data_IF_862418552276
#
_entry.id   IF_862418552276
#
_cell.length_a   1.000
_cell.length_b   1.000
_cell.length_c   1.000
_cell.angle_alpha   90.00
_cell.angle_beta   90.00
_cell.angle_gamma   90.00
#
_symmetry.space_group_name_H-M   'P 1'
#
loop_
_entity.id
_entity.type
_entity.pdbx_description
1 polymer ?
#
# COMPACT_ATOMS: atom_id res chain seq x y z
N UNK A 1 -18.10 56.58 5.98
CA UNK A 1 -19.24 55.62 6.40
C UNK A 1 -18.50 54.54 4.57
N UNK A 2 -18.04 55.14 3.40
CA UNK A 2 -17.47 54.64 2.28
C UNK A 2 -16.51 53.48 2.65
N UNK A 3 -15.69 53.89 3.77
CA UNK A 3 -13.73 52.99 3.33
C UNK A 3 -14.61 51.37 4.05
N UNK A 4 -15.68 51.65 5.06
CA UNK A 4 -15.84 50.02 5.52
C UNK A 4 -16.45 49.34 4.42
N UNK A 5 -17.26 50.01 3.50
CA UNK A 5 -17.61 49.10 2.49
C UNK A 5 -16.94 48.04 1.50
N UNK A 6 -15.66 49.36 1.56
CA UNK A 6 -14.95 48.62 0.62
C UNK A 6 -13.78 47.89 1.26
N UNK A 7 -13.49 47.96 2.57
CA UNK A 7 -12.66 46.82 3.42
C UNK A 7 -13.42 45.52 3.91
N UNK A 8 -14.79 45.09 3.83
CA UNK A 8 -15.38 44.16 3.64
C UNK A 8 -15.42 43.57 2.28
N UNK A 9 -15.96 44.54 1.51
CA UNK A 9 -15.38 43.50 0.19
C UNK A 9 -13.96 43.58 -0.37
N UNK A 10 -12.98 43.50 0.13
CA UNK A 10 -11.75 42.95 0.37
C UNK A 10 -11.18 41.92 0.96
N UNK A 11 -12.31 41.52 2.29
CA UNK A 11 -12.19 40.60 3.23
C UNK A 11 -13.02 39.99 2.34
N UNK A 12 -13.62 39.91 2.05
CA UNK A 12 -14.35 38.72 0.76
C UNK A 12 -13.54 38.26 -0.04
N UNK A 13 -13.14 39.27 -1.09
CA UNK A 13 -12.41 38.75 -1.76
C UNK A 13 -11.03 37.96 -1.66
N UNK A 14 -10.35 38.36 -0.17
CA UNK A 14 -8.86 37.43 0.28
C UNK A 14 -9.90 36.10 0.29
N UNK A 15 -10.97 36.15 1.20
CA UNK A 15 -11.93 34.77 1.25
C UNK A 15 -12.19 33.99 0.69
N UNK A 16 -12.48 34.21 -0.83
CA UNK A 16 -13.02 33.58 -1.74
C UNK A 16 -11.79 33.19 -2.49
N UNK A 17 -10.65 33.87 -2.64
CA UNK A 17 -8.93 33.50 -3.00
C UNK A 17 -8.34 32.42 -2.29
N UNK A 18 -8.78 32.34 -0.91
CA UNK A 18 -8.37 31.38 0.25
C UNK A 18 -9.29 29.72 0.11
N UNK A 19 -10.31 30.44 0.03
CA UNK A 19 -10.98 29.07 -0.75
C UNK A 19 -10.91 28.11 -1.85
N UNK A 20 -10.51 29.04 -2.51
CA UNK A 20 -9.59 28.74 -4.08
C UNK A 20 -8.62 28.30 -3.72
N UNK A 21 -8.09 28.49 -3.29
CA UNK A 21 -6.35 27.85 -2.64
C UNK A 21 -6.42 26.66 -1.94
N UNK A 22 -7.54 26.70 -0.90
CA UNK A 22 -7.37 25.27 -0.18
C UNK A 22 -7.90 24.32 -1.30
N UNK A 23 -8.97 24.40 -2.27
CA UNK A 23 -9.61 23.68 -3.17
C UNK A 23 -8.78 23.61 -3.91
N UNK A 24 -7.36 24.04 -4.49
CA UNK A 24 -6.38 23.39 -5.34
C UNK A 24 -5.69 22.54 -4.73
N UNK A 25 -5.52 22.64 -3.06
CA UNK A 25 -4.34 22.09 -2.12
C UNK A 25 -4.99 20.40 -2.15
N UNK A 26 -6.21 20.51 -2.11
CA UNK A 26 -7.22 19.45 -1.65
C UNK A 26 -6.84 18.33 -3.17
N UNK A 27 -7.32 18.82 -3.95
CA UNK A 27 -6.87 18.59 -5.58
C UNK A 27 -5.71 18.19 -5.86
N UNK A 28 -4.62 19.08 -5.48
CA UNK A 28 -3.04 18.10 -5.67
C UNK A 28 -3.06 16.90 -4.92
N UNK A 29 -3.37 17.01 -3.27
CA UNK A 29 -2.76 15.98 -2.45
C UNK A 29 -4.00 14.78 -3.10
N UNK A 30 -4.65 14.91 -3.67
CA UNK A 30 -5.66 13.75 -3.90
C UNK A 30 -4.81 13.16 -4.92
N UNK A 31 -4.43 14.19 -5.87
CA UNK A 31 -3.67 13.74 -7.25
C UNK A 31 -2.22 12.95 -6.67
N UNK A 32 -1.22 13.32 -5.47
CA UNK A 32 -0.52 12.94 -5.20
C UNK A 32 -0.80 11.11 -4.62
N UNK A 33 -2.10 11.21 -3.51
CA UNK A 33 -2.36 9.81 -3.20
C UNK A 33 -2.81 9.10 -3.68
N UNK A 34 -3.42 9.24 -5.39
CA UNK A 34 -3.24 8.51 -6.72
C UNK A 34 -2.33 7.86 -6.78
N UNK A 35 -1.25 8.78 -7.32
CA UNK A 35 0.05 8.72 -7.75
C UNK A 35 0.81 7.36 -7.31
N UNK A 36 0.79 7.77 -5.60
CA UNK A 36 1.60 6.77 -4.92
C UNK A 36 0.74 5.42 -4.74
N UNK A 37 -0.65 4.89 -4.93
CA UNK A 37 -1.43 4.09 -4.78
C UNK A 37 -1.12 3.29 -6.43
N UNK A 38 -0.99 3.97 -7.44
CA UNK A 38 -1.03 3.30 -8.65
C UNK A 38 0.71 2.69 -9.64
N UNK A 39 1.85 3.50 -8.30
CA UNK A 39 2.77 3.40 -8.12
C UNK A 39 3.25 1.82 -7.34
N UNK A 40 2.72 1.81 -5.87
CA UNK A 40 2.48 0.59 -5.18
C UNK A 40 1.79 -0.78 -5.89
N UNK A 41 0.40 -0.39 -6.84
CA UNK A 41 -0.14 -1.65 -7.70
C UNK A 41 1.08 -2.11 -8.35
N UNK A 42 1.69 -0.96 -9.56
CA UNK A 42 2.11 -1.30 -10.53
C UNK A 42 3.74 -1.92 -9.66
N UNK A 43 3.81 -1.15 -8.89
CA UNK A 43 4.95 -2.22 -8.28
C UNK A 43 5.09 -3.89 -8.06
N UNK A 44 4.03 -4.66 -7.34
CA UNK A 44 3.56 -5.75 -6.90
C UNK A 44 3.30 -6.36 -8.35
N UNK A 45 3.07 -5.92 -9.59
CA UNK A 45 2.31 -6.46 -11.31
C UNK A 45 3.63 -6.76 -11.42
N UNK A 46 4.90 -6.15 -11.43
CA UNK A 46 6.24 -6.27 -11.79
C UNK A 46 6.95 -7.33 -11.38
N UNK A 47 7.12 -7.75 -9.52
CA UNK A 47 7.33 -8.60 -8.54
C UNK A 47 7.00 -9.57 -9.02
N UNK A 48 5.33 -10.25 -9.20
CA UNK A 48 4.56 -10.94 -9.59
C UNK A 48 4.88 -11.23 -11.20
N UNK A 49 4.99 -10.33 -12.11
CA UNK A 49 5.86 -11.21 -13.33
C UNK A 49 7.33 -11.54 -13.78
N UNK A 50 7.38 -10.80 -12.39
CA UNK A 50 9.40 -11.22 -12.75
C UNK A 50 9.35 -12.83 -11.94
N UNK A 51 9.13 -13.20 -10.77
CA UNK A 51 8.78 -14.59 -10.67
C UNK A 51 8.17 -15.48 -11.61
N UNK A 52 7.08 -15.11 -12.18
CA UNK A 52 6.52 -16.29 -12.98
C UNK A 52 7.94 -16.57 -14.32
N UNK A 53 8.51 -15.08 -14.62
CA UNK A 53 9.60 -15.49 -15.91
C UNK A 53 10.78 -16.05 -15.12
N UNK A 54 11.24 -16.20 -13.89
CA UNK A 54 12.16 -17.22 -13.42
C UNK A 54 11.71 -18.32 -13.04
N UNK A 55 10.56 -19.12 -13.19
CA UNK A 55 10.12 -20.13 -12.67
C UNK A 55 9.57 -20.99 -13.91
N UNK A 56 9.18 -20.61 -14.40
CA UNK A 56 8.31 -20.58 -16.15
C UNK A 56 9.14 -20.19 -17.56
N UNK A 57 9.75 -20.88 -17.46
CA UNK A 57 10.76 -20.71 -18.53
C UNK A 57 9.67 -20.77 -19.97
N UNK A 58 9.90 -19.90 -21.00
CA UNK A 58 8.49 -20.14 -21.77
C UNK A 58 7.25 -19.04 -21.67
N UNK A 59 6.77 -18.62 -20.52
CA UNK A 59 5.58 -18.28 -20.28
C UNK A 59 4.98 -17.11 -21.37
N UNK A 60 5.88 -16.75 -21.84
CA UNK A 60 5.81 -15.43 -23.37
C UNK A 60 4.82 -16.32 -24.28
N UNK A 61 4.81 -17.60 -24.48
CA UNK A 61 4.34 -18.45 -25.56
C UNK A 61 3.08 -19.14 -25.61
N UNK A 62 2.54 -18.44 -24.28
CA UNK A 62 1.43 -18.76 -24.10
C UNK A 62 1.00 -16.95 -23.73
N UNK A 63 -1.05 -17.10 -23.97
CA UNK A 63 -1.59 -15.95 -24.05
C UNK A 63 -2.35 -15.96 -22.78
N UNK A 64 -2.89 -15.32 -21.87
CA UNK A 64 -3.37 -14.35 -20.64
C UNK A 64 -4.18 -15.75 -20.20
N UNK A 65 -5.18 -15.82 -21.05
CA UNK A 65 -5.71 -17.19 -21.03
C UNK A 65 -5.67 -18.48 -20.93
N UNK A 66 -4.74 -19.00 -21.75
CA UNK A 66 -3.97 -19.88 -21.32
C UNK A 66 -2.71 -19.98 -20.30
N UNK A 67 -2.08 -19.08 -19.81
CA UNK A 67 -1.17 -18.20 -18.50
C UNK A 67 -1.88 -19.08 -17.42
N UNK A 68 -2.92 -18.50 -17.47
CA UNK A 68 -4.22 -18.37 -16.31
C UNK A 68 -4.75 -20.21 -15.85
N UNK A 69 -5.10 -20.84 -17.03
CA UNK A 69 -5.45 -22.25 -17.19
C UNK A 69 -4.18 -22.55 -16.24
N UNK A 70 -2.72 -22.70 -16.75
CA UNK A 70 -1.88 -23.31 -16.24
C UNK A 70 -1.28 -23.10 -15.07
N UNK A 71 -1.77 -21.76 -14.25
CA UNK A 71 -1.29 -21.34 -12.91
C UNK A 71 -2.68 -21.57 -11.80
N UNK A 72 -3.56 -21.89 -12.80
CA UNK A 72 -4.78 -22.17 -11.93
C UNK A 72 -4.62 -23.82 -11.74
N UNK A 73 -4.09 -25.05 -12.13
CA UNK A 73 -3.90 -25.85 -12.01
C UNK A 73 -2.86 -26.21 -11.42
N UNK A 74 -1.69 -25.46 -11.45
CA UNK A 74 -0.28 -25.61 -10.53
C UNK A 74 -0.61 -24.80 -9.37
N UNK A 75 -1.21 -24.37 -8.91
CA UNK A 75 -1.55 -23.41 -7.24
C UNK A 75 -2.52 -24.70 -6.78
N UNK A 76 -3.34 -25.92 -7.95
CA UNK A 76 -4.38 -26.70 -7.15
C UNK A 76 -3.43 -27.57 -6.83
N UNK A 77 -2.14 -27.80 -7.25
CA UNK A 77 -1.65 -28.92 -6.85
C UNK A 77 -1.49 -29.01 -5.71
N UNK A 78 -1.21 -30.08 -5.24
CA UNK A 78 -1.22 -30.66 -3.27
C UNK A 78 0.20 -30.43 -2.68
N UNK A 79 1.26 -30.25 -4.00
CA UNK A 79 2.64 -29.92 -3.47
C UNK A 79 2.48 -28.68 -3.36
N UNK A 80 1.82 -27.66 -3.97
CA UNK A 80 1.99 -25.97 -3.65
C UNK A 80 1.11 -26.03 -3.02
N UNK A 81 0.17 -26.37 -2.92
CA UNK A 81 -0.82 -26.02 -1.46
C UNK A 81 -0.03 -26.11 0.18
N UNK A 82 0.44 -27.47 0.06
CA UNK A 82 1.37 -27.77 1.49
C UNK A 82 2.74 -26.73 1.58
N UNK A 83 3.28 -26.33 0.14
CA UNK A 83 4.59 -25.33 1.00
C UNK A 83 3.38 -24.07 0.99
N UNK A 84 2.33 -23.45 0.51
CA UNK A 84 1.63 -22.36 0.85
C UNK A 84 1.32 -22.56 2.26
N UNK A 85 0.90 -23.94 2.44
CA UNK A 85 0.16 -23.80 4.06
C UNK A 85 1.65 -23.88 5.14
N UNK A 86 2.67 -24.25 4.81
CA UNK A 86 4.14 -24.18 5.48
C UNK A 86 4.57 -22.56 5.56
N UNK A 87 4.54 -22.05 4.37
CA UNK A 87 4.66 -20.75 4.62
C UNK A 87 3.99 -19.66 5.57
N UNK A 88 3.09 -20.18 5.51
CA UNK A 88 1.59 -19.82 6.19
C UNK A 88 1.77 -19.92 7.82
N UNK A 89 2.40 -21.08 8.05
CA UNK A 89 2.60 -21.21 9.47
C UNK A 89 4.06 -20.45 9.92
N UNK A 90 4.88 -20.73 9.01
CA UNK A 90 6.27 -19.90 9.42
C UNK A 90 5.80 -18.58 9.87
N UNK A 91 5.39 -17.75 8.97
CA UNK A 91 4.48 -16.65 8.94
C UNK A 91 4.52 -15.72 9.93
N UNK A 92 3.12 -17.28 10.98
CA UNK A 92 2.40 -16.30 12.41
C UNK A 92 4.09 -16.97 13.27
N UNK A 93 4.65 -17.67 12.75
CA UNK A 93 5.52 -18.43 14.32
C UNK A 93 6.70 -16.98 14.56
N UNK A 94 6.95 -16.81 13.27
CA UNK A 94 8.08 -15.52 13.52
C UNK A 94 7.39 -14.40 13.76
N UNK A 95 5.88 -13.92 13.78
CA UNK A 95 5.49 -12.71 14.31
C UNK A 95 5.23 -13.18 15.99
N UNK A 96 4.86 -14.37 16.58
CA UNK A 96 4.92 -15.01 17.59
C UNK A 96 5.84 -14.42 18.43
N UNK A 97 7.39 -15.30 17.60
CA UNK A 97 8.59 -14.89 18.52
C UNK A 97 8.85 -13.61 18.78
N UNK A 98 8.80 -12.39 17.74
CA UNK A 98 8.45 -11.28 18.35
C UNK A 98 7.65 -10.29 19.07
N UNK A 99 6.68 -10.76 19.09
CA UNK A 99 5.94 -10.42 20.62
C UNK A 99 6.73 -10.66 21.55
N UNK A 100 7.01 -11.77 21.68
CA UNK A 100 7.59 -12.79 23.20
C UNK A 100 9.00 -11.57 23.86
N UNK A 101 9.77 -11.40 22.62
CA UNK A 101 11.14 -10.34 22.50
C UNK A 101 10.47 -9.25 23.44
N UNK A 102 10.05 -8.52 22.62
CA UNK A 102 9.61 -7.41 22.90
C UNK A 102 8.96 -7.36 24.32
N UNK A 103 8.52 -8.20 24.55
CA UNK A 103 7.88 -7.85 25.81
C UNK A 103 8.51 -8.37 27.62
N UNK A 104 9.48 -8.91 27.06
CA UNK A 104 10.69 -9.19 27.79
C UNK A 104 11.43 -8.18 28.05
N UNK A 105 11.76 -7.26 27.46
CA UNK A 105 12.08 -5.56 27.67
C UNK A 105 11.84 -4.67 28.52
N UNK A 106 10.23 -4.80 28.06
CA UNK A 106 9.42 -4.33 29.32
C UNK A 106 9.15 -4.37 30.70
N UNK A 107 9.75 -5.24 31.38
CA UNK A 107 9.88 -5.86 32.46
C UNK A 107 10.59 -5.19 33.13
N UNK A 108 11.98 -4.58 32.74
CA UNK A 108 12.98 -4.44 33.42
C UNK A 108 13.51 -2.80 33.99
N UNK A 109 12.68 -2.06 33.67
CA UNK A 109 12.24 -1.08 34.13
C UNK A 109 12.10 -0.48 35.11
N UNK A 110 11.93 -0.44 36.59
CA UNK A 110 10.87 -0.69 37.25
C UNK A 110 10.96 -0.68 38.76
N UNK A 111 12.06 -0.11 39.34
CA UNK A 111 12.63 0.27 40.54
C UNK A 111 13.48 1.33 41.20
N UNK A 112 13.54 2.25 41.42
CA UNK A 112 13.45 3.78 42.26
C UNK A 112 12.66 4.14 42.89
N UNK A 113 13.06 4.06 44.81
CA UNK A 113 12.26 4.64 45.62
C UNK A 113 14.26 5.01 46.28
#
# INVERSE_FOLDING_TARGET
>A
MIESKNEASRNLEKALQALEQAKQRVANEKKKQNEKKRKAENHHKYIMGGIIMKYFPGCYQYDEDELNRILSVALQTRECQQIIAKIKSESRESTSTQSTIFNAENESEGDTE
#
